data_IF_902686322516
#
_entry.id   IF_902686322516
#
_cell.length_a   1.000
_cell.length_b   1.000
_cell.length_c   1.000
_cell.angle_alpha   90.00
_cell.angle_beta   90.00
_cell.angle_gamma   90.00
#
_symmetry.space_group_name_H-M   'P 1'
#
loop_
_entity.id
_entity.type
_entity.pdbx_description
1 polymer ?
#
# COMPACT_ATOMS: atom_id res chain seq x y z
N UNK A 1 -2.40 -3.26 -19.56
CA UNK A 1 -2.44 -4.58 -19.20
C UNK A 1 -3.55 -5.06 -19.77
N UNK A 2 -3.73 -6.33 -19.91
CA UNK A 2 -4.85 -6.96 -20.65
C UNK A 2 -5.89 -7.66 -19.29
N UNK A 3 -7.14 -7.42 -19.51
CA UNK A 3 -7.77 -8.00 -18.42
C UNK A 3 -8.27 -9.18 -18.78
N UNK A 4 -8.45 -10.46 -18.16
CA UNK A 4 -9.25 -11.96 -18.24
C UNK A 4 -10.94 -12.00 -18.10
N UNK A 5 -11.14 -10.94 -17.82
CA UNK A 5 -12.53 -10.63 -17.63
C UNK A 5 -13.67 -10.31 -18.56
N UNK A 6 -14.29 -10.63 -19.12
CA UNK A 6 -15.30 -10.26 -19.75
C UNK A 6 -15.84 -9.16 -19.67
N UNK A 7 -16.39 -8.69 -20.95
CA UNK A 7 -17.40 -7.18 -20.85
C UNK A 7 -18.40 -6.94 -20.38
N UNK A 8 -19.14 -8.39 -19.87
CA UNK A 8 -20.18 -8.50 -18.73
C UNK A 8 -19.98 -8.57 -17.54
N UNK A 9 -18.41 -9.12 -16.97
CA UNK A 9 -17.64 -9.42 -15.83
C UNK A 9 -17.54 -8.13 -15.24
N UNK A 10 -16.67 -6.94 -16.40
CA UNK A 10 -16.11 -5.60 -16.01
C UNK A 10 -17.74 -4.84 -15.68
N UNK A 11 -18.41 -5.40 -16.15
CA UNK A 11 -20.43 -4.74 -16.11
C UNK A 11 -20.86 -4.79 -14.64
N UNK A 12 -20.45 -5.75 -13.86
CA UNK A 12 -21.03 -6.04 -12.99
C UNK A 12 -20.02 -6.09 -11.47
N UNK A 13 -18.97 -5.40 -11.72
CA UNK A 13 -17.69 -4.57 -10.80
C UNK A 13 -17.90 -3.02 -10.70
N UNK A 14 -17.70 -2.29 -9.84
CA UNK A 14 -17.22 -1.30 -9.43
C UNK A 14 -15.65 -1.35 -9.25
N UNK A 15 -15.04 0.27 -9.53
CA UNK A 15 -14.07 0.63 -9.63
C UNK A 15 -13.11 0.53 -8.19
N UNK A 16 -11.97 0.32 -7.86
CA UNK A 16 -11.92 -0.11 -6.14
C UNK A 16 -11.49 1.32 -5.65
N UNK A 17 -11.36 2.23 -6.55
CA UNK A 17 -11.61 3.75 -5.78
C UNK A 17 -12.99 4.01 -5.57
N UNK A 18 -14.15 3.97 -5.69
CA UNK A 18 -15.13 3.88 -4.92
C UNK A 18 -15.32 3.28 -3.92
N UNK A 19 -14.57 2.37 -3.75
CA UNK A 19 -14.82 1.55 -2.35
C UNK A 19 -14.89 2.44 -1.02
N UNK A 20 -14.99 1.65 0.04
CA UNK A 20 -14.97 2.28 1.03
C UNK A 20 -13.62 2.86 1.64
N UNK A 21 -13.45 4.23 1.83
CA UNK A 21 -12.18 4.71 2.01
C UNK A 21 -11.52 4.37 3.46
N UNK A 22 -10.55 3.27 3.43
CA UNK A 22 -9.53 2.76 4.23
C UNK A 22 -8.18 2.85 4.01
N UNK A 23 -7.39 2.56 4.76
CA UNK A 23 -5.79 2.54 4.32
C UNK A 23 -5.92 1.07 4.11
N UNK A 24 -6.70 0.02 4.50
CA UNK A 24 -6.70 -1.57 4.05
C UNK A 24 -7.52 -1.96 3.84
N UNK A 25 -8.10 -1.97 2.07
CA UNK A 25 -9.40 -2.88 1.76
C UNK A 25 -9.81 -3.80 2.63
N UNK A 26 -11.15 -3.34 2.73
CA UNK A 26 -11.97 -4.47 3.62
C UNK A 26 -12.67 -5.34 2.45
N UNK A 27 -12.37 -5.33 1.02
CA UNK A 27 -12.81 -6.32 -0.08
C UNK A 27 -11.55 -6.45 -0.71
N UNK A 28 -11.80 -8.02 -1.45
CA UNK A 28 -10.97 -8.50 -2.39
C UNK A 28 -11.08 -7.37 -3.70
N UNK A 29 -10.21 -7.32 -3.89
CA UNK A 29 -9.80 -6.39 -5.05
C UNK A 29 -9.11 -6.76 -6.30
N UNK A 30 -9.66 -6.95 -7.11
CA UNK A 30 -9.68 -7.53 -8.83
C UNK A 30 -8.25 -6.50 -9.33
N UNK A 31 -7.25 -7.72 -9.82
CA UNK A 31 -6.29 -7.03 -10.78
C UNK A 31 -6.98 -7.29 -12.84
N UNK A 32 -7.89 -7.68 -12.52
CA UNK A 32 -8.18 -8.18 -13.49
C UNK A 32 -8.15 -9.43 -14.22
N UNK A 33 -7.75 -10.29 -13.39
CA UNK A 33 -7.42 -12.24 -13.64
C UNK A 33 -8.45 -12.96 -12.83
N UNK A 34 -9.07 -12.25 -12.26
CA UNK A 34 -10.39 -13.25 -11.52
C UNK A 34 -11.65 -12.33 -10.93
N UNK A 35 -12.81 -12.52 -10.46
CA UNK A 35 -13.77 -11.95 -10.12
C UNK A 35 -13.70 -12.44 -9.09
N UNK A 36 -13.66 -11.27 -8.18
CA UNK A 36 -13.72 -10.74 -6.69
C UNK A 36 -15.20 -11.03 -5.90
N UNK A 37 -14.88 -12.54 -5.01
CA UNK A 37 -16.11 -12.34 -3.96
C UNK A 37 -17.02 -11.44 -3.66
N UNK A 38 -17.98 -11.06 -3.79
CA UNK A 38 -18.77 -9.71 -2.71
C UNK A 38 -18.38 -9.90 -1.73
N UNK A 39 -18.37 -8.26 -0.70
CA UNK A 39 -17.97 -8.14 0.62
C UNK A 39 -18.68 -8.92 1.15
N UNK A 40 -17.81 -9.82 2.30
CA UNK A 40 -18.44 -10.38 3.18
C UNK A 40 -19.75 -9.82 4.55
N UNK A 41 -20.33 -10.24 5.61
CA UNK A 41 -21.15 -9.52 6.46
C UNK A 41 -19.70 -9.18 7.17
N UNK A 42 -19.05 -9.93 7.77
CA UNK A 42 -17.68 -10.04 8.61
C UNK A 42 -16.84 -8.84 7.98
N UNK A 43 -16.39 -8.56 6.67
CA UNK A 43 -15.84 -7.26 6.05
C UNK A 43 -16.56 -6.04 6.17
N UNK A 44 -17.80 -5.85 6.32
CA UNK A 44 -18.56 -4.61 6.67
C UNK A 44 -18.89 -4.31 7.77
N UNK A 45 -18.86 -5.53 9.03
CA UNK A 45 -18.44 -5.03 10.12
C UNK A 45 -17.14 -4.32 10.81
N UNK A 46 -16.21 -4.71 9.99
CA UNK A 46 -14.65 -4.10 10.22
C UNK A 46 -14.54 -2.75 9.73
N UNK A 47 -15.39 -2.31 8.29
CA UNK A 47 -15.82 -1.01 8.28
C UNK A 47 -16.64 0.22 9.24
N UNK A 48 -17.34 -0.40 9.63
CA UNK A 48 -18.42 -0.35 10.73
C UNK A 48 -17.54 0.23 11.99
N UNK A 49 -16.62 -0.81 12.45
CA UNK A 49 -15.78 -0.39 13.35
C UNK A 49 -14.68 0.26 13.41
N UNK A 50 -14.59 0.38 11.94
CA UNK A 50 -13.11 1.44 12.19
C UNK A 50 -14.27 2.69 11.47
N UNK A 51 -14.99 2.98 11.60
CA UNK A 51 -15.68 4.55 11.40
C UNK A 51 -15.88 4.80 12.83
N UNK A 52 -16.05 4.09 13.97
CA UNK A 52 -16.06 4.07 15.40
C UNK A 52 -15.06 4.35 15.87
N UNK A 53 -14.13 4.10 15.79
CA UNK A 53 -12.48 4.11 15.83
C UNK A 53 -12.42 5.40 15.46
N UNK A 54 -12.78 5.76 13.84
CA UNK A 54 -12.18 7.26 13.39
C UNK A 54 -13.08 7.86 14.42
N UNK A 55 -14.36 8.20 14.45
CA UNK A 55 -15.03 9.31 15.11
C UNK A 55 -14.89 9.08 16.66
N UNK A 56 -14.19 8.42 17.31
CA UNK A 56 -13.48 8.66 18.29
C UNK A 56 -11.94 9.49 18.57
N UNK A 57 -11.03 9.15 17.72
CA UNK A 57 -9.94 9.47 17.99
C UNK A 57 -9.32 10.66 17.00
N UNK A 58 -10.14 10.81 15.78
CA UNK A 58 -9.96 12.05 14.51
C UNK A 58 -9.87 13.12 15.56
N UNK A 59 -11.16 13.71 16.11
CA UNK A 59 -10.97 15.08 16.47
C UNK A 59 -10.30 14.84 17.93
N UNK A 60 -9.56 14.11 18.89
CA UNK A 60 -8.93 14.06 20.34
C UNK A 60 -7.66 14.49 19.15
N UNK A 61 -7.46 14.49 17.98
CA UNK A 61 -5.93 14.57 17.53
C UNK A 61 -5.70 15.53 16.52
N UNK A 62 -7.09 16.48 16.37
CA UNK A 62 -7.03 17.89 15.56
C UNK A 62 -7.22 16.85 14.04
N UNK A 63 -7.97 16.00 13.59
CA UNK A 63 -7.32 15.68 12.27
C UNK A 63 -8.86 15.49 11.77
N UNK A 64 -8.90 15.69 10.63
CA UNK A 64 -10.69 15.14 10.26
C UNK A 64 -10.21 13.39 9.79
N UNK A 65 -11.02 12.68 9.39
CA UNK A 65 -11.36 11.61 9.05
C UNK A 65 -10.33 10.92 7.54
N UNK A 66 -10.12 11.81 6.95
CA UNK A 66 -9.56 11.57 5.43
C UNK A 66 -7.59 11.55 5.88
N UNK A 67 -7.21 12.53 7.49
CA UNK A 67 -6.14 13.29 7.92
C UNK A 67 -5.56 12.11 8.91
N UNK A 68 -7.09 11.18 9.98
CA UNK A 68 -6.94 10.54 10.85
C UNK A 68 -6.24 8.90 9.87
N UNK A 69 -7.04 8.92 8.86
CA UNK A 69 -7.32 7.32 8.27
C UNK A 69 -5.93 7.12 7.59
N UNK A 70 -4.74 8.58 6.92
CA UNK A 70 -3.89 8.63 6.33
C UNK A 70 -2.87 8.59 7.27
N UNK A 71 -2.85 8.61 8.34
CA UNK A 71 -2.12 8.48 9.66
C UNK A 71 -1.39 6.73 9.86
N UNK A 72 -0.40 6.94 10.93
CA UNK A 72 0.01 5.90 11.70
C UNK A 72 -1.10 5.40 12.54
N UNK A 73 -1.83 6.08 13.28
CA UNK A 73 -2.62 5.64 14.00
C UNK A 73 -3.87 5.39 13.07
N UNK A 74 -3.64 6.08 12.21
CA UNK A 74 -5.66 5.08 11.19
C UNK A 74 -5.10 3.72 10.61
N UNK A 75 -4.06 3.33 10.50
CA UNK A 75 -3.41 2.09 10.07
C UNK A 75 -3.34 0.86 11.29
N UNK A 76 -3.62 1.79 12.68
CA UNK A 76 -3.46 0.50 13.66
C UNK A 76 -4.79 0.67 14.11
N UNK A 77 -5.91 1.70 13.58
CA UNK A 77 -7.05 1.35 13.93
C UNK A 77 -7.90 0.45 12.95
N UNK A 78 -7.45 0.71 11.53
CA UNK A 78 -7.80 -0.85 10.86
C UNK A 78 -7.46 -2.16 11.20
N UNK A 79 -6.29 -2.39 12.05
CA UNK A 79 -5.63 -3.68 12.13
C UNK A 79 -6.55 -3.70 13.09
N UNK A 80 -6.95 -2.83 14.48
CA UNK A 80 -7.33 -3.31 15.68
C UNK A 80 -9.00 -3.54 14.95
N UNK A 81 -9.73 -2.82 14.52
CA UNK A 81 -11.09 -3.18 13.85
C UNK A 81 -10.94 -4.59 13.37
N UNK A 82 -10.29 -4.95 12.51
CA UNK A 82 -9.96 -6.06 11.89
C UNK A 82 -9.88 -7.23 13.20
N UNK A 83 -8.73 -7.15 14.19
CA UNK A 83 -8.68 -8.13 15.53
C UNK A 83 -10.12 -8.48 15.96
N UNK A 84 -10.95 -6.79 16.38
CA UNK A 84 -11.79 -6.92 16.73
C UNK A 84 -13.12 -8.14 16.16
N UNK A 85 -13.23 -7.90 14.86
CA UNK A 85 -13.65 -8.61 13.45
C UNK A 85 -13.22 -10.60 13.94
N UNK A 86 -12.08 -10.74 13.13
CA UNK A 86 -11.78 -11.98 12.95
C UNK A 86 -11.11 -12.81 14.11
N UNK A 87 -10.85 -11.68 15.31
CA UNK A 87 -9.62 -12.21 16.10
C UNK A 87 -8.21 -11.39 16.20
N UNK A 88 -7.62 -11.94 17.22
CA UNK A 88 -6.25 -11.14 17.24
C UNK A 88 -5.23 -11.71 16.17
N UNK A 89 -5.25 -11.16 14.95
CA UNK A 89 -4.01 -11.25 13.63
C UNK A 89 -2.85 -10.36 13.61
N UNK A 90 -3.48 -9.08 13.83
CA UNK A 90 -2.54 -8.27 14.00
C UNK A 90 -2.33 -8.23 15.34
N UNK A 91 -0.67 -7.72 15.56
CA UNK A 91 0.13 -7.34 16.75
C UNK A 91 -0.38 -5.64 16.67
N UNK A 92 -0.96 -4.79 17.12
CA UNK A 92 -1.37 -3.51 17.49
C UNK A 92 -2.44 -3.32 19.02
N UNK A 93 -2.38 -2.55 19.56
CA UNK A 93 -2.55 -1.91 20.67
C UNK A 93 -3.49 -0.88 20.07
N UNK A 94 -4.48 -0.50 21.62
CA UNK A 94 -5.55 0.78 20.97
C UNK A 94 -4.59 1.71 21.50
N UNK A 95 -3.97 2.12 21.94
CA UNK A 95 -2.93 2.75 22.53
C UNK A 95 -1.72 3.56 21.30
N UNK A 96 -2.19 2.79 20.23
CA UNK A 96 -1.36 2.87 18.65
C UNK A 96 -2.43 3.55 17.74
N UNK A 97 -3.52 3.29 18.15
CA UNK A 97 -4.78 4.01 17.42
C UNK A 97 -5.07 5.64 18.31
N UNK A 98 -5.11 5.46 19.00
CA UNK A 98 -5.84 6.24 19.59
C UNK A 98 -4.35 7.80 19.87
N UNK A 99 -3.22 7.34 20.26
CA UNK A 99 -2.24 8.57 20.48
C UNK A 99 -1.10 8.19 19.60
N UNK A 100 -0.88 9.64 18.93
CA UNK A 100 -0.10 10.08 18.15
C UNK A 100 1.50 9.94 18.71
N UNK A 101 1.63 10.09 20.19
CA UNK A 101 2.79 9.42 20.37
C UNK A 101 3.50 8.37 20.78
N UNK A 102 2.70 7.64 21.05
CA UNK A 102 2.30 6.02 21.25
C UNK A 102 2.29 5.52 20.22
N UNK A 103 1.63 5.80 19.05
CA UNK A 103 2.16 5.47 17.43
C UNK A 103 3.53 5.53 17.07
N UNK A 104 4.28 6.89 16.86
CA UNK A 104 5.26 6.93 16.64
C UNK A 104 6.61 6.10 17.72
N UNK A 105 6.21 6.06 18.93
CA UNK A 105 6.70 5.40 19.93
C UNK A 105 6.94 3.50 19.09
N UNK A 106 5.90 3.12 19.24
CA UNK A 106 5.85 1.61 17.96
C UNK A 106 6.87 2.06 17.14
N UNK A 107 6.53 2.73 16.16
CA UNK A 107 7.59 2.80 14.79
C UNK A 107 9.00 2.94 15.28
N UNK A 108 9.78 4.08 15.97
CA UNK A 108 10.61 3.65 16.75
C UNK A 108 11.39 2.99 17.50
N UNK A 109 10.32 1.70 17.96
CA UNK A 109 10.72 0.65 18.66
C UNK A 109 11.12 -0.34 17.41
N UNK A 110 10.52 -0.14 16.53
CA UNK A 110 10.99 -0.95 15.46
C UNK A 110 11.59 -0.79 14.44
N UNK A 111 12.43 0.54 14.16
CA UNK A 111 13.19 1.11 13.25
C UNK A 111 14.71 0.05 12.93
N UNK A 112 14.65 -0.82 14.14
CA UNK A 112 15.62 -1.95 13.73
C UNK A 112 15.44 -2.90 13.35
N UNK A 113 13.85 -3.35 12.84
CA UNK A 113 14.09 -4.75 12.23
C UNK A 113 14.26 -5.67 11.22
N UNK A 114 14.61 -6.30 10.53
CA UNK A 114 15.02 -7.50 9.94
C UNK A 114 14.14 -7.07 8.69
N UNK A 115 14.60 -6.44 7.45
CA UNK A 115 13.73 -6.45 6.69
C UNK A 115 14.08 -7.39 5.42
N UNK A 116 13.63 -8.43 4.84
CA UNK A 116 13.75 -8.64 3.58
C UNK A 116 12.59 -8.55 2.60
N UNK A 117 12.73 -7.67 1.40
CA UNK A 117 12.12 -8.00 0.52
C UNK A 117 12.32 -8.67 -0.86
N UNK A 118 11.05 -9.66 -0.70
CA UNK A 118 11.05 -10.81 -1.57
C UNK A 118 10.98 -10.56 -2.89
N UNK A 119 10.92 -9.56 -3.80
CA UNK A 119 10.17 -9.07 -4.78
C UNK A 119 10.78 -7.81 -5.38
N UNK A 120 12.21 -7.95 -5.99
CA UNK A 120 12.92 -6.77 -6.45
C UNK A 120 13.43 -7.45 -8.03
N UNK A 121 13.13 -6.24 -8.63
CA UNK A 121 14.09 -6.35 -10.17
C UNK A 121 14.60 -4.81 -10.35
N UNK A 122 15.64 -5.46 -11.20
CA UNK A 122 16.37 -4.43 -12.37
C UNK A 122 16.54 -4.84 -13.65
N UNK A 123 17.02 -3.85 -14.55
CA UNK A 123 17.07 -4.49 -15.75
C UNK A 123 18.44 -4.26 -16.04
N UNK A 124 19.24 -5.18 -16.89
CA UNK A 124 20.84 -5.06 -17.27
C UNK A 124 21.50 -3.49 -17.77
N UNK A 125 22.46 -3.26 -17.82
CA UNK A 125 23.34 -2.09 -18.41
C UNK A 125 22.92 -1.60 -19.52
N UNK A 126 23.36 -2.85 -20.10
CA UNK A 126 22.99 -2.95 -22.22
C UNK A 126 21.44 -2.90 -22.27
N UNK A 127 20.09 -2.68 -21.53
CA UNK A 127 18.86 -2.94 -21.69
C UNK A 127 18.06 -1.82 -21.99
N UNK A 128 18.22 -1.68 -23.46
CA UNK A 128 17.64 -0.44 -24.04
C UNK A 128 16.23 0.13 -24.50
N UNK A 129 15.24 -0.96 -23.74
CA UNK A 129 13.76 -0.88 -24.83
C UNK A 129 12.99 0.34 -23.44
N UNK A 130 12.97 1.13 -24.24
CA UNK A 130 12.52 2.78 -23.45
C UNK A 130 11.42 2.20 -23.07
N UNK A 131 10.37 0.85 -23.41
CA UNK A 131 8.56 0.94 -23.24
C UNK A 131 8.75 0.91 -21.63
N UNK A 132 9.27 0.49 -20.65
CA UNK A 132 9.71 0.72 -19.51
C UNK A 132 9.29 1.98 -18.56
N UNK A 133 9.76 2.82 -19.17
CA UNK A 133 10.03 3.94 -18.88
C UNK A 133 8.45 4.46 -18.92
N UNK A 134 7.34 3.83 -19.61
CA UNK A 134 6.07 3.86 -19.18
C UNK A 134 5.34 3.86 -18.14
N UNK A 135 6.23 3.12 -17.18
CA UNK A 135 6.09 2.79 -15.62
C UNK A 135 6.13 4.18 -14.71
N UNK A 136 7.28 4.65 -15.11
CA UNK A 136 7.76 6.27 -14.19
C UNK A 136 6.53 7.45 -14.70
N UNK A 137 6.40 7.14 -15.99
CA UNK A 137 5.30 8.61 -16.89
C UNK A 137 3.88 8.31 -16.04
N UNK A 138 3.48 6.86 -16.08
CA UNK A 138 1.86 6.96 -15.20
C UNK A 138 2.24 7.28 -13.94
N UNK A 139 3.02 7.06 -13.29
CA UNK A 139 3.73 7.02 -11.97
C UNK A 139 3.87 8.95 -11.90
N UNK A 140 4.46 9.00 -12.43
CA UNK A 140 4.43 10.76 -12.59
C UNK A 140 3.03 11.37 -12.97
N UNK A 141 2.14 10.95 -13.62
CA UNK A 141 1.13 11.99 -13.45
C UNK A 141 -0.15 11.25 -13.17
N UNK A 142 -0.11 10.15 -12.50
CA UNK A 142 -1.06 9.60 -11.82
C UNK A 142 -1.05 9.78 -9.67
N UNK A 143 0.47 9.48 -9.61
CA UNK A 143 0.74 9.24 -8.00
C UNK A 143 1.63 9.75 -7.53
N UNK A 144 3.01 10.42 -8.10
CA UNK A 144 4.07 11.09 -7.57
C UNK A 144 4.05 12.41 -8.21
N UNK A 145 3.73 13.65 -8.05
CA UNK A 145 3.83 14.77 -8.00
C UNK A 145 4.97 15.61 -8.86
N UNK A 146 6.10 14.95 -7.40
CA UNK A 146 7.76 15.12 -8.25
C UNK A 146 8.53 14.25 -8.72
N UNK A 147 7.83 13.59 -8.98
CA UNK A 147 8.50 12.50 -10.26
C UNK A 147 8.08 12.94 -11.63
N UNK A 148 9.15 13.65 -12.71
CA UNK A 148 8.84 14.48 -13.82
C UNK A 148 9.07 13.85 -15.05
N UNK A 149 8.21 13.95 -15.73
CA UNK A 149 8.38 13.25 -16.96
C UNK A 149 9.60 12.95 -17.95
N UNK A 150 9.90 14.32 -17.94
CA UNK A 150 11.16 14.85 -18.51
C UNK A 150 12.78 14.28 -17.95
N UNK A 151 12.76 13.91 -16.73
CA UNK A 151 13.81 13.38 -16.13
C UNK A 151 13.80 11.95 -16.31
N UNK A 152 12.94 11.27 -16.09
CA UNK A 152 12.81 9.71 -16.33
C UNK A 152 13.79 9.29 -17.59
N UNK A 153 14.90 8.20 -17.23
CA UNK A 153 16.09 7.42 -18.43
C UNK A 153 15.71 6.05 -17.43
N UNK A 154 16.23 5.34 -18.69
CA UNK A 154 16.44 4.19 -18.25
C UNK A 154 17.75 3.75 -16.91
N UNK A 155 18.52 4.88 -16.97
CA UNK A 155 18.79 4.53 -14.98
C UNK A 155 18.01 4.23 -14.02
N UNK A 156 17.34 4.72 -14.07
CA UNK A 156 16.51 4.88 -12.73
C UNK A 156 16.04 3.23 -12.63
N UNK A 157 16.32 2.28 -13.93
CA UNK A 157 15.94 0.75 -13.84
C UNK A 157 16.94 -0.17 -13.66
N UNK A 158 18.10 0.95 -13.53
CA UNK A 158 19.65 0.03 -13.93
C UNK A 158 20.15 -0.50 -12.40
N UNK A 159 20.84 -1.24 -12.25
CA UNK A 159 22.01 -1.73 -10.61
C UNK A 159 22.19 -0.55 -10.61
N UNK A 160 22.64 0.60 -10.69
CA UNK A 160 23.70 1.56 -9.87
C UNK A 160 22.15 2.20 -9.06
N UNK A 161 21.18 2.68 -9.41
CA UNK A 161 19.93 3.14 -9.03
C UNK A 161 19.07 2.24 -8.45
N UNK A 162 19.05 0.86 -8.78
CA UNK A 162 18.49 -0.38 -8.02
C UNK A 162 19.37 -0.18 -6.39
N UNK A 163 20.57 -0.65 -6.83
CA UNK A 163 21.51 -0.60 -5.43
C UNK A 163 21.20 0.77 -4.50
N UNK A 164 21.08 1.51 -4.87
CA UNK A 164 20.86 3.01 -4.51
C UNK A 164 19.49 2.70 -3.20
N UNK A 165 18.42 2.19 -4.08
CA UNK A 165 16.83 2.61 -3.65
C UNK A 165 16.75 1.82 -2.52
N UNK A 166 17.54 0.37 -3.11
CA UNK A 166 17.05 -0.88 -2.08
C UNK A 166 17.85 -0.83 -0.86
N UNK A 167 19.22 -0.01 -1.13
CA UNK A 167 19.66 -0.26 0.19
C UNK A 167 20.41 0.99 0.76
N UNK A 168 19.94 2.28 0.31
CA UNK A 168 19.99 3.67 0.77
C UNK A 168 19.18 4.27 0.98
N UNK A 169 18.39 4.33 0.15
CA UNK A 169 17.10 5.04 0.35
C UNK A 169 15.83 4.33 1.09
N UNK A 170 16.23 2.67 1.85
CA UNK A 170 14.93 1.84 2.39
C UNK A 170 15.60 1.35 3.33
N UNK A 171 14.51 0.68 4.50
CA UNK A 171 15.16 -0.18 5.19
C UNK A 171 15.72 -1.72 4.91
N UNK A 172 15.60 -2.00 4.11
CA UNK A 172 15.96 -3.36 3.17
C UNK A 172 17.03 -3.83 3.54
N UNK A 173 17.18 -5.04 4.50
CA UNK A 173 18.53 -5.70 5.13
C UNK A 173 18.92 -6.52 3.66
N UNK A 174 17.90 -7.24 2.87
CA UNK A 174 18.27 -8.20 2.18
C UNK A 174 16.89 -8.21 1.07
N UNK A 175 17.65 -8.70 -0.32
CA UNK A 175 16.61 -8.66 -1.27
C UNK A 175 16.77 -9.76 -2.11
N UNK A 176 15.39 -10.11 -2.49
CA UNK A 176 15.78 -11.40 -3.55
C UNK A 176 15.47 -10.84 -5.03
N UNK A 177 16.26 -11.35 -5.79
CA UNK A 177 15.83 -10.71 -7.81
C UNK A 177 15.11 -11.85 -7.71
N UNK A 178 13.56 -11.53 -7.90
CA UNK A 178 12.55 -11.91 -8.16
C UNK A 178 12.42 -12.50 -9.32
N UNK A 179 12.95 -12.44 -10.41
CA UNK A 179 13.27 -12.71 -11.90
C UNK A 179 14.60 -12.53 -12.23
N UNK A 180 15.38 -12.88 -13.88
CA UNK A 180 16.46 -12.79 -14.35
C UNK A 180 16.57 -11.33 -14.94
N UNK A 181 17.81 -10.30 -14.42
CA UNK A 181 17.85 -9.01 -15.12
C UNK A 181 18.05 -9.27 -16.80
N UNK A 182 16.86 -9.13 -17.18
CA UNK A 182 16.87 -9.10 -19.14
C UNK A 182 17.65 -7.72 -19.79
#
# INVERSE_FOLDING_TARGET
>A
MGTYLSDRELEELEYADSAFESPVPTQIISNGEFNPIPQTPQQKAVEGRLNELVEQNASRQGLDRRGFLGSACGMAAAFLAMNEVFGPVFKVSEAEASDREMSMARASSLNTQFILDDQTHFVRDDFSQEGLLGLGKFAAENWNPDLKPEQLKMAYYKFENYVRQIFFNSDTKVAVLSGAPF
#
